data_IF_761523158882
#
_entry.id   IF_761523158882
#
_cell.length_a   1.000
_cell.length_b   1.000
_cell.length_c   1.000
_cell.angle_alpha   90.00
_cell.angle_beta   90.00
_cell.angle_gamma   90.00
#
_symmetry.space_group_name_H-M   'P 1'
#
loop_
_entity.id
_entity.type
_entity.pdbx_description
1 polymer ?
#
# COMPACT_ATOMS: atom_id res chain seq x y z
N UNK A 1 16.66 2.36 -26.03
CA UNK A 1 15.70 2.21 -24.63
C UNK A 1 16.02 3.19 -23.98
N UNK A 2 14.98 4.87 -23.99
CA UNK A 2 15.27 6.00 -23.46
C UNK A 2 14.65 5.18 -21.56
N UNK A 3 15.60 5.40 -20.53
CA UNK A 3 15.58 5.41 -18.98
C UNK A 3 14.33 6.34 -18.78
N UNK A 4 13.09 5.71 -18.62
CA UNK A 4 12.07 6.02 -17.86
C UNK A 4 12.96 7.09 -16.58
N UNK A 5 12.78 8.00 -16.30
CA UNK A 5 13.12 8.69 -15.08
C UNK A 5 11.81 7.99 -14.33
N UNK A 6 12.30 7.02 -13.65
CA UNK A 6 11.18 6.52 -12.52
C UNK A 6 10.83 7.10 -11.26
N UNK A 7 9.79 8.33 -11.57
CA UNK A 7 9.52 8.43 -10.55
C UNK A 7 8.48 7.40 -9.45
N UNK A 8 9.06 6.50 -8.97
CA UNK A 8 8.44 5.44 -8.34
C UNK A 8 7.90 6.63 -7.13
N UNK A 9 6.82 5.80 -6.78
CA UNK A 9 6.18 6.58 -5.33
C UNK A 9 5.67 5.56 -4.71
N UNK A 10 5.90 5.78 -3.32
CA UNK A 10 5.85 4.96 -2.24
C UNK A 10 4.28 4.95 -1.23
N UNK A 11 3.56 4.39 -0.86
CA UNK A 11 2.60 3.79 -0.11
C UNK A 11 2.88 3.47 1.67
N UNK A 12 2.75 4.21 2.49
CA UNK A 12 2.22 3.84 3.93
C UNK A 12 1.29 3.17 4.59
N UNK A 13 1.39 1.65 4.69
CA UNK A 13 -0.40 1.14 4.99
C UNK A 13 0.07 0.69 6.67
N UNK A 14 1.11 1.34 7.35
CA UNK A 14 0.81 0.97 8.80
C UNK A 14 0.17 1.42 9.40
N UNK A 15 -0.47 2.06 8.94
CA UNK A 15 -1.50 3.01 10.49
C UNK A 15 -2.84 2.86 9.64
N UNK A 16 -3.01 1.28 8.68
CA UNK A 16 -4.22 0.49 8.31
C UNK A 16 -3.56 -1.13 8.17
N UNK A 17 -3.58 -1.18 7.63
CA UNK A 17 -2.83 -2.99 7.20
C UNK A 17 -1.89 -3.44 8.45
N UNK A 18 -0.86 -2.14 8.90
CA UNK A 18 -0.24 -3.10 9.90
C UNK A 18 -0.48 -3.08 10.75
N UNK A 19 -1.66 -2.15 11.45
CA UNK A 19 -2.10 -2.12 12.58
C UNK A 19 -3.42 -2.90 12.54
N UNK A 20 -3.66 -4.49 11.74
CA UNK A 20 -4.51 -5.54 11.24
C UNK A 20 -3.22 -6.95 12.14
N UNK A 21 -2.51 -6.61 12.50
CA UNK A 21 -1.38 -7.53 13.12
C UNK A 21 -1.82 -7.56 14.29
N UNK A 22 -2.21 -8.97 14.93
CA UNK A 22 -2.88 -9.62 15.96
C UNK A 22 -1.89 -9.40 16.97
N UNK A 23 -0.75 -8.94 16.96
CA UNK A 23 0.35 -8.63 18.14
C UNK A 23 0.56 -7.33 18.35
N UNK A 24 0.49 -6.81 17.17
CA UNK A 24 0.08 -5.01 17.27
C UNK A 24 -0.59 -4.01 18.24
N UNK A 25 -0.50 -3.82 19.44
CA UNK A 25 -0.91 -2.67 19.64
C UNK A 25 -1.49 -1.13 19.33
N UNK A 26 -2.61 -0.90 19.03
CA UNK A 26 -2.73 -0.01 18.21
C UNK A 26 -2.62 1.63 19.20
N UNK A 27 -1.51 2.05 18.21
CA UNK A 27 -1.56 3.67 18.87
C UNK A 27 -2.30 4.45 19.36
N UNK A 28 -1.85 5.25 20.24
CA UNK A 28 -2.87 6.59 20.18
C UNK A 28 -2.58 7.09 19.47
N UNK A 29 -3.68 8.31 19.27
CA UNK A 29 -3.75 9.25 18.16
C UNK A 29 -2.87 10.45 17.88
N UNK A 30 -2.35 11.04 19.09
CA UNK A 30 -0.98 10.94 19.15
C UNK A 30 0.42 10.60 18.42
N UNK A 31 0.39 9.59 19.13
CA UNK A 31 1.19 8.80 18.30
C UNK A 31 1.39 8.39 16.98
N UNK A 32 -0.31 8.09 16.27
CA UNK A 32 -0.61 8.35 14.63
C UNK A 32 -0.59 9.35 14.28
N UNK A 33 -0.53 10.46 14.93
CA UNK A 33 0.06 11.69 13.83
C UNK A 33 1.54 12.06 14.38
N UNK A 34 2.07 12.09 15.46
CA UNK A 34 3.69 11.33 15.20
C UNK A 34 4.06 10.45 13.81
N UNK A 35 3.86 9.35 13.79
CA UNK A 35 3.63 8.51 12.79
C UNK A 35 3.68 9.25 11.29
N UNK A 36 2.71 10.00 11.09
CA UNK A 36 2.27 10.86 9.79
C UNK A 36 3.47 11.95 9.67
N UNK A 37 4.08 13.00 10.50
CA UNK A 37 5.02 13.59 11.03
C UNK A 37 6.28 12.93 10.22
N UNK A 38 6.62 11.50 10.96
CA UNK A 38 7.96 10.90 10.05
C UNK A 38 7.81 10.55 8.69
N UNK A 39 6.32 9.72 8.19
CA UNK A 39 6.19 9.51 7.15
C UNK A 39 6.37 11.10 5.59
N UNK A 40 5.79 12.15 6.52
CA UNK A 40 6.17 13.14 5.35
C UNK A 40 7.82 13.69 5.51
N UNK A 41 8.55 13.87 6.68
CA UNK A 41 9.89 13.80 6.82
C UNK A 41 10.67 13.35 5.86
N UNK A 42 10.23 11.76 5.74
CA UNK A 42 10.30 10.74 4.95
C UNK A 42 10.20 10.91 3.12
N UNK A 43 9.57 12.07 3.15
CA UNK A 43 9.14 12.37 1.87
C UNK A 43 8.28 10.99 1.05
N UNK A 44 7.35 10.37 1.92
CA UNK A 44 6.55 9.33 1.65
C UNK A 44 5.36 9.36 1.53
N UNK A 45 4.85 9.33 -0.09
CA UNK A 45 3.90 10.15 -0.92
C UNK A 45 2.55 9.72 -0.62
N UNK A 46 2.06 8.73 -0.72
CA UNK A 46 1.21 8.15 0.08
C UNK A 46 0.68 7.80 1.47
N UNK A 47 -0.40 7.89 2.34
CA UNK A 47 -0.45 7.22 3.13
C UNK A 47 -1.56 6.96 3.47
N UNK A 48 -2.09 5.54 3.77
CA UNK A 48 -3.20 4.87 4.10
C UNK A 48 -4.02 4.75 6.01
N UNK A 49 -4.61 5.82 6.20
CA UNK A 49 -4.81 6.53 7.58
C UNK A 49 -5.99 5.18 8.24
N UNK A 50 -6.49 4.48 7.92
CA UNK A 50 -7.34 3.78 7.98
C UNK A 50 -8.20 3.11 7.62
N UNK A 51 -9.78 2.46 8.13
CA UNK A 51 -10.55 1.76 7.34
C UNK A 51 -11.80 2.61 8.47
N UNK A 52 -12.40 3.33 7.53
CA UNK A 52 -13.64 4.34 8.40
C UNK A 52 -15.27 3.19 8.87
N UNK A 53 -14.84 2.31 7.79
CA UNK A 53 -15.90 1.16 7.72
C UNK A 53 -15.95 0.24 8.91
N UNK A 54 -14.30 0.52 9.84
CA UNK A 54 -14.47 -0.36 11.14
C UNK A 54 -14.90 0.07 12.29
N UNK A 55 -15.99 1.46 12.24
CA UNK A 55 -16.36 1.89 13.09
C UNK A 55 -16.19 3.67 13.70
N UNK A 56 -17.24 4.82 14.59
CA UNK A 56 -16.60 5.79 14.90
C UNK A 56 -15.60 6.04 14.91
N UNK A 57 -14.96 5.65 15.72
CA UNK A 57 -13.43 6.04 16.25
C UNK A 57 -12.71 5.96 15.42
N UNK A 58 -12.68 5.09 14.23
CA UNK A 58 -11.47 4.81 13.22
C UNK A 58 -11.71 5.87 11.90
N UNK A 59 -12.93 6.93 12.12
CA UNK A 59 -13.77 7.95 11.59
C UNK A 59 -12.81 9.33 12.20
N UNK A 60 -12.97 9.26 13.60
CA UNK A 60 -12.69 10.20 14.64
C UNK A 60 -10.84 10.47 14.39
N UNK A 61 -10.69 8.96 14.01
CA UNK A 61 -8.76 8.94 14.12
C UNK A 61 -8.35 9.75 12.79
N UNK A 62 -9.24 9.42 12.20
CA UNK A 62 -9.08 9.50 10.44
C UNK A 62 -9.29 11.45 10.47
N UNK A 63 -10.20 11.84 10.89
CA UNK A 63 -10.40 12.94 11.42
C UNK A 63 -9.71 14.04 11.81
N UNK A 64 -8.89 13.47 12.27
CA UNK A 64 -7.97 14.42 13.32
C UNK A 64 -6.29 14.16 12.73
N UNK A 65 -6.01 13.06 11.99
CA UNK A 65 -4.97 12.84 11.13
C UNK A 65 -5.20 13.86 9.87
N UNK A 66 -5.99 14.08 9.42
CA UNK A 66 -6.43 15.18 8.03
C UNK A 66 -6.51 16.40 8.69
N UNK A 67 -6.90 16.57 9.90
CA UNK A 67 -6.48 17.91 10.53
C UNK A 67 -5.42 18.51 10.65
N UNK A 68 -4.52 17.73 10.97
CA UNK A 68 -2.85 17.98 10.83
C UNK A 68 -2.57 17.88 10.04
N UNK A 69 -2.39 17.28 9.33
CA UNK A 69 -2.07 17.08 7.56
C UNK A 69 -2.10 18.59 7.11
N UNK A 70 -3.62 18.66 7.09
CA UNK A 70 -4.26 20.43 6.20
C UNK A 70 -3.99 21.50 6.82
N UNK A 71 -3.05 21.53 8.68
CA UNK A 71 -2.85 22.70 9.22
C UNK A 71 -1.44 22.65 9.19
N UNK A 72 -0.61 21.78 8.68
CA UNK A 72 0.40 21.79 8.93
C UNK A 72 1.44 21.61 7.41
N UNK A 73 -0.32 21.80 6.13
CA UNK A 73 0.92 22.12 4.59
C UNK A 73 1.53 20.78 4.29
N UNK A 74 1.43 19.60 4.94
CA UNK A 74 1.98 18.44 4.66
C UNK A 74 1.82 17.88 3.17
N UNK A 75 2.82 17.54 2.96
CA UNK A 75 2.21 17.12 0.75
C UNK A 75 2.04 15.70 0.56
N UNK A 76 2.31 14.95 1.72
CA UNK A 76 1.46 13.53 1.95
C UNK A 76 0.34 13.73 1.85
N UNK A 77 -0.61 12.46 0.58
CA UNK A 77 -2.00 12.31 0.35
C UNK A 77 -2.32 11.39 1.07
N UNK A 78 -3.09 11.63 1.97
CA UNK A 78 -4.37 10.59 2.42
C UNK A 78 -5.14 10.17 1.37
N UNK A 79 -5.32 8.59 2.14
CA UNK A 79 -6.52 7.81 1.50
C UNK A 79 -6.70 6.70 2.80
N UNK A 80 -7.87 6.46 2.24
CA UNK A 80 -8.02 5.04 3.59
C UNK A 80 -8.94 3.79 3.09
N UNK A 81 -8.68 3.06 3.48
CA UNK A 81 -9.24 1.24 2.77
C UNK A 81 -10.57 1.38 3.16
N UNK A 82 -11.61 1.02 2.14
CA UNK A 82 -12.56 1.42 1.80
C UNK A 82 -13.02 -0.26 1.72
N UNK A 83 -14.55 -1.38 1.70
CA UNK A 83 -14.78 -1.84 1.04
C UNK A 83 -15.78 -1.50 0.04
N UNK A 84 -16.10 -2.50 -0.39
CA UNK A 84 -17.33 -1.77 -2.12
C UNK A 84 -18.58 -1.91 -1.30
N UNK A 85 -18.56 -0.94 -0.36
CA UNK A 85 -20.09 -0.52 -0.47
C UNK A 85 -20.43 0.81 0.14
N UNK A 86 -21.08 1.88 -0.02
CA UNK A 86 -21.78 2.75 -0.30
C UNK A 86 -21.50 3.71 1.28
N UNK A 87 -22.35 3.27 2.30
CA UNK A 87 -21.67 2.98 3.82
C UNK A 87 -20.09 3.42 4.31
N UNK A 88 -19.08 2.78 3.50
CA UNK A 88 -17.75 3.13 4.34
C UNK A 88 -17.32 4.00 3.01
N UNK A 89 -17.52 4.28 2.04
CA UNK A 89 -17.32 5.38 1.62
C UNK A 89 -17.86 7.04 1.65
N UNK A 90 -19.20 6.71 2.18
CA UNK A 90 -20.16 8.18 2.53
C UNK A 90 -19.00 9.05 3.70
N UNK A 91 -18.54 8.56 5.03
CA UNK A 91 -17.33 8.88 6.06
C UNK A 91 -16.34 10.11 5.09
N UNK A 92 -16.09 9.26 3.64
CA UNK A 92 -14.74 9.77 3.04
C UNK A 92 -15.17 11.13 2.35
N UNK A 93 -16.53 11.04 1.79
CA UNK A 93 -16.90 12.08 1.26
C UNK A 93 -17.22 13.28 2.19
N UNK A 94 -17.70 13.09 3.56
CA UNK A 94 -17.96 14.26 4.57
C UNK A 94 -16.70 14.65 5.00
N UNK A 95 -15.80 13.80 5.06
CA UNK A 95 -14.00 14.08 5.70
C UNK A 95 -13.59 15.08 4.43
N UNK A 96 -13.60 14.69 3.17
CA UNK A 96 -12.89 15.35 1.94
C UNK A 96 -13.84 16.69 1.90
N UNK A 97 -14.62 17.00 2.29
CA UNK A 97 -15.67 18.13 1.93
C UNK A 97 -15.03 18.96 3.26
N UNK A 98 -15.31 18.06 4.54
CA UNK A 98 -14.39 19.25 5.79
C UNK A 98 -13.14 19.65 5.65
N UNK A 99 -12.29 18.68 5.06
CA UNK A 99 -10.71 19.16 5.25
C UNK A 99 -10.92 20.38 3.75
N UNK A 100 -11.67 19.92 2.73
CA UNK A 100 -11.25 20.56 1.55
C UNK A 100 -10.12 20.24 0.54
N UNK A 101 -9.66 18.69 0.97
CA UNK A 101 -8.43 17.99 0.49
C UNK A 101 -9.06 16.70 -0.30
N UNK A 102 -8.64 16.04 -1.33
CA UNK A 102 -8.72 14.86 -1.69
C UNK A 102 -8.09 13.75 -0.49
N UNK A 103 -9.00 12.60 -0.74
CA UNK A 103 -8.98 11.25 0.50
C UNK A 103 -9.23 10.55 -1.37
N UNK A 104 -8.12 9.57 -0.95
CA UNK A 104 -7.99 8.68 -1.84
C UNK A 104 -9.06 7.13 -1.03
N UNK A 105 -10.29 6.86 -1.62
CA UNK A 105 -10.37 5.34 -1.45
C UNK A 105 -10.14 4.59 -2.33
N UNK A 106 -9.38 3.80 -1.17
CA UNK A 106 -9.03 1.73 -1.60
C UNK A 106 -10.17 1.47 -1.51
N UNK A 107 -10.85 1.33 -2.49
CA UNK A 107 -11.59 -0.07 -2.72
C UNK A 107 -11.47 -1.10 -3.15
N UNK A 108 -11.27 -2.01 -2.34
CA UNK A 108 -11.16 -3.79 -2.14
C UNK A 108 -12.96 -4.21 -2.08
N UNK A 109 -12.45 -5.22 -3.06
CA UNK A 109 -12.91 -6.60 -3.46
C UNK A 109 -12.19 -7.69 -3.63
N UNK A 110 -12.06 -9.08 -2.90
CA UNK A 110 -12.05 -10.34 -3.40
C UNK A 110 -12.33 -10.89 -4.79
N UNK A 111 -11.54 -11.12 -5.63
CA UNK A 111 -12.40 -12.19 -6.99
C UNK A 111 -11.52 -13.62 -7.28
N UNK A 112 -10.62 -14.06 -6.14
CA UNK A 112 -9.85 -15.23 -6.01
C UNK A 112 -10.81 -16.35 -5.83
N UNK A 113 -10.82 -17.54 -7.04
CA UNK A 113 -11.82 -18.31 -6.68
C UNK A 113 -11.93 -19.44 -5.19
N UNK A 114 -11.77 -18.90 -4.50
CA UNK A 114 -11.46 -19.23 -2.76
C UNK A 114 -12.91 -18.19 -2.47
N UNK A 115 -12.22 -17.12 -2.57
CA UNK A 115 -13.30 -15.76 -2.11
C UNK A 115 -14.44 -16.32 -2.65
N UNK A 116 -14.65 -16.02 -3.45
CA UNK A 116 -15.94 -16.38 -4.57
C UNK A 116 -16.84 -17.55 -3.98
N UNK A 117 -16.00 -18.78 -3.75
CA UNK A 117 -16.46 -20.25 -3.29
C UNK A 117 -17.26 -19.97 -1.53
N UNK A 118 -15.95 -19.29 -1.03
CA UNK A 118 -16.64 -19.28 0.77
C UNK A 118 -17.91 -18.13 0.99
N UNK A 119 -17.48 -17.06 0.29
CA UNK A 119 -18.54 -15.89 0.15
C UNK A 119 -19.68 -16.28 -0.80
N UNK A 120 -19.72 -17.46 -1.63
CA UNK A 120 -20.78 -17.71 -2.89
C UNK A 120 -21.38 -16.34 -3.35
N UNK A 121 -19.98 -16.01 -3.65
CA UNK A 121 -20.08 -15.08 -4.62
C UNK A 121 -19.75 -15.30 -6.25
N UNK A 122 -20.36 -14.81 -7.05
CA UNK A 122 -20.59 -14.68 -8.77
C UNK A 122 -20.07 -13.23 -8.69
N UNK A 123 -19.28 -13.54 -10.10
CA UNK A 123 -18.55 -12.41 -11.20
C UNK A 123 -19.60 -11.20 -11.08
N UNK A 124 -20.77 -11.40 -11.57
CA UNK A 124 -21.96 -11.10 -11.41
C UNK A 124 -22.51 -9.87 -10.79
N UNK A 125 -22.83 -10.97 -9.40
CA UNK A 125 -22.31 -10.07 -8.34
C UNK A 125 -21.14 -9.08 -7.51
N UNK A 126 -20.13 -9.48 -8.07
CA UNK A 126 -18.90 -8.70 -7.62
C UNK A 126 -19.04 -6.94 -8.68
N UNK A 127 -19.34 -7.51 -10.00
CA UNK A 127 -19.03 -6.43 -10.70
C UNK A 127 -20.37 -5.47 -10.14
N UNK A 128 -21.95 -5.99 -10.22
CA UNK A 128 -22.53 -5.14 -9.40
C UNK A 128 -22.22 -4.17 -8.21
N UNK A 129 -21.98 -5.05 -7.17
CA UNK A 129 -21.52 -4.38 -6.22
C UNK A 129 -20.37 -3.65 -6.18
N UNK A 130 -18.97 -3.59 -7.01
CA UNK A 130 -18.30 -2.63 -7.43
C UNK A 130 -18.55 -1.27 -8.09
N UNK A 131 -19.58 -1.69 -8.56
CA UNK A 131 -19.80 -0.76 -9.79
C UNK A 131 -21.22 0.61 -8.68
N UNK A 132 -21.99 0.24 -7.81
CA UNK A 132 -22.21 0.72 -6.77
C UNK A 132 -21.53 1.58 -6.05
N UNK A 133 -20.57 1.06 -5.77
CA UNK A 133 -19.67 1.84 -4.69
C UNK A 133 -18.37 2.85 -4.99
N UNK A 134 -18.11 2.41 -6.63
CA UNK A 134 -16.93 2.75 -7.51
C UNK A 134 -18.29 4.40 -7.86
N UNK A 135 -19.31 4.30 -8.77
CA UNK A 135 -20.22 4.99 -9.12
C UNK A 135 -20.43 5.99 -8.28
N UNK A 136 -20.63 5.91 -6.91
CA UNK A 136 -20.76 6.93 -5.52
C UNK A 136 -19.94 7.76 -5.65
N UNK A 137 -18.67 6.88 -5.57
CA UNK A 137 -17.42 7.87 -5.00
C UNK A 137 -16.73 8.61 -5.65
N UNK A 138 -17.12 8.50 -7.38
CA UNK A 138 -17.18 9.46 -8.72
C UNK A 138 -17.78 10.08 -8.35
N UNK A 139 -19.08 10.11 -8.41
CA UNK A 139 -20.12 11.15 -8.28
C UNK A 139 -19.77 12.22 -7.49
N UNK A 140 -19.00 11.84 -6.23
CA UNK A 140 -18.99 12.42 -5.17
C UNK A 140 -17.14 13.08 -5.33
N UNK A 141 -16.42 13.09 -6.30
CA UNK A 141 -15.68 13.67 -6.60
C UNK A 141 -14.47 13.27 -5.74
N UNK A 142 -14.58 11.52 -5.30
CA UNK A 142 -13.46 11.12 -4.51
C UNK A 142 -12.82 10.05 -5.06
N UNK A 143 -11.43 10.36 -4.98
CA UNK A 143 -10.51 9.80 -6.12
C UNK A 143 -10.45 8.26 -5.53
N UNK A 144 -10.73 7.03 -6.55
CA UNK A 144 -10.37 5.65 -6.34
C UNK A 144 -9.38 5.34 -6.77
N UNK A 145 -8.83 4.30 -5.62
CA UNK A 145 -8.12 3.11 -6.39
C UNK A 145 -8.62 2.27 -6.15
N UNK A 146 -8.55 1.47 -7.55
CA UNK A 146 -9.81 0.14 -7.56
C UNK A 146 -8.51 -1.33 -6.89
N UNK A 147 -8.86 -2.07 -5.97
CA UNK A 147 -7.89 -2.82 -5.12
C UNK A 147 -8.75 -4.01 -5.20
N UNK A 148 -8.24 -5.11 -5.97
CA UNK A 148 -8.15 -6.91 -6.20
C UNK A 148 -7.58 -7.72 -5.38
N UNK A 149 -8.51 -7.81 -3.92
CA UNK A 149 -7.96 -8.48 -2.98
C UNK A 149 -7.73 -9.95 -4.23
N UNK A 150 -6.54 -10.48 -3.14
CA UNK A 150 -5.47 -12.27 -3.93
C UNK A 150 -5.69 -12.00 -5.30
N UNK A 151 -5.35 -10.93 -5.88
CA UNK A 151 -4.98 -10.29 -7.46
C UNK A 151 -4.29 -11.77 -7.87
N UNK A 152 -3.17 -12.35 -7.43
CA UNK A 152 -2.17 -13.44 -7.61
C UNK A 152 -2.69 -14.94 -8.22
N UNK A 153 -3.67 -15.27 -7.15
CA UNK A 153 -4.52 -16.42 -7.02
C UNK A 153 -5.94 -16.23 -8.18
N UNK A 154 -6.10 -15.12 -8.36
CA UNK A 154 -7.55 -15.03 -9.09
C UNK A 154 -7.34 -14.99 -10.73
N UNK A 155 -8.54 -15.63 -11.16
CA UNK A 155 -8.58 -15.65 -12.99
C UNK A 155 -8.23 -14.63 -13.38
N UNK A 156 -7.60 -15.19 -14.73
CA UNK A 156 -7.26 -14.17 -15.23
C UNK A 156 -8.12 -12.91 -16.07
N UNK A 157 -9.04 -13.43 -16.24
CA UNK A 157 -10.66 -13.28 -16.93
C UNK A 157 -11.25 -12.50 -15.80
N UNK A 158 -11.50 -13.20 -14.66
CA UNK A 158 -11.96 -11.75 -13.88
C UNK A 158 -11.24 -11.09 -13.27
N UNK A 159 -10.04 -10.94 -13.39
CA UNK A 159 -8.88 -9.43 -13.30
C UNK A 159 -9.60 -8.80 -14.23
N UNK A 160 -8.98 -9.60 -15.57
CA UNK A 160 -9.79 -8.70 -16.87
C UNK A 160 -11.16 -8.20 -16.45
N UNK A 161 -12.14 -8.59 -16.21
CA UNK A 161 -13.36 -8.18 -16.40
C UNK A 161 -13.33 -6.86 -15.57
N UNK A 162 -12.87 -7.27 -14.48
CA UNK A 162 -13.50 -6.11 -12.96
C UNK A 162 -12.72 -4.89 -13.17
N UNK A 163 -11.63 -4.92 -13.62
CA UNK A 163 -10.76 -3.78 -13.76
C UNK A 163 -11.00 -2.95 -15.22
N UNK A 164 -10.83 -3.53 -16.11
CA UNK A 164 -11.76 -2.72 -17.11
C UNK A 164 -12.83 -2.10 -16.19
N UNK A 165 -13.91 -2.74 -15.73
CA UNK A 165 -15.45 -2.22 -15.77
C UNK A 165 -15.07 -0.74 -14.71
N UNK A 166 -13.84 -1.16 -13.98
CA UNK A 166 -13.45 -0.43 -12.96
C UNK A 166 -13.14 1.15 -13.64
N UNK A 167 -12.16 1.07 -14.53
CA UNK A 167 -11.73 2.02 -15.55
C UNK A 167 -12.64 2.31 -16.45
N UNK A 168 -13.69 2.03 -16.96
CA UNK A 168 -14.62 2.28 -17.78
C UNK A 168 -15.77 3.31 -16.48
N UNK A 169 -15.77 3.17 -15.20
CA UNK A 169 -16.53 4.13 -13.96
C UNK A 169 -15.85 5.16 -14.03
N UNK A 170 -14.73 5.17 -14.73
CA UNK A 170 -13.86 6.69 -14.42
C UNK A 170 -12.60 5.87 -13.18
N UNK A 171 -12.58 4.95 -12.66
CA UNK A 171 -10.96 4.62 -12.13
C UNK A 171 -9.93 4.79 -12.86
N UNK A 172 -8.93 5.61 -11.98
CA UNK A 172 -7.44 5.73 -13.08
C UNK A 172 -6.22 5.13 -12.19
N UNK A 173 -6.94 4.61 -11.39
CA UNK A 173 -5.27 3.49 -10.06
C UNK A 173 -5.90 2.20 -9.76
N UNK A 174 -5.08 1.84 -10.38
CA UNK A 174 -5.22 -0.10 -9.89
C UNK A 174 -4.61 -0.57 -8.47
N UNK A 175 -4.79 -1.09 -7.87
CA UNK A 175 -3.84 -1.83 -7.00
C UNK A 175 -3.97 -3.67 -7.23
N UNK A 176 -3.24 -4.34 -7.58
CA UNK A 176 -2.66 -5.62 -7.67
C UNK A 176 -1.87 -6.10 -6.63
N UNK A 177 -2.72 -7.12 -5.60
CA UNK A 177 -2.40 -7.60 -4.39
C UNK A 177 -2.23 -8.99 -4.58
N UNK A 178 -0.58 -8.96 -3.44
CA UNK A 178 -0.46 -10.50 -3.32
C UNK A 178 -0.51 -10.51 -1.88
N UNK A 179 -2.07 -10.68 -1.62
CA UNK A 179 -2.57 -10.99 -0.38
C UNK A 179 -1.96 -12.09 0.71
N UNK A 180 -1.46 -12.93 0.31
CA UNK A 180 -0.85 -14.13 0.85
C UNK A 180 0.50 -14.43 0.82
N UNK A 181 1.51 -13.33 0.18
CA UNK A 181 2.40 -13.59 -0.36
C UNK A 181 3.02 -14.88 -1.02
N UNK A 182 2.13 -15.41 -2.24
CA UNK A 182 2.29 -16.60 -2.77
C UNK A 182 3.36 -16.41 -3.95
N UNK A 183 3.52 -15.08 -4.65
CA UNK A 183 4.19 -14.88 -5.49
C UNK A 183 5.32 -14.52 -5.92
N UNK A 184 5.93 -15.13 -6.76
CA UNK A 184 7.54 -15.22 -7.02
C UNK A 184 7.74 -13.83 -7.82
N UNK A 185 9.28 -13.06 -7.43
CA UNK A 185 9.38 -11.58 -7.86
C UNK A 185 9.47 -11.84 -9.74
N UNK A 186 9.82 -13.69 -10.43
CA UNK A 186 9.12 -13.64 -11.89
C UNK A 186 8.12 -13.23 -12.11
N UNK A 187 6.84 -13.70 -10.91
CA UNK A 187 5.55 -13.72 -11.31
C UNK A 187 4.43 -12.73 -11.11
N UNK A 188 5.58 -11.57 -10.27
CA UNK A 188 4.92 -10.16 -10.05
C UNK A 188 5.27 -9.80 -11.62
N UNK A 189 6.59 -9.80 -12.29
CA UNK A 189 7.20 -9.49 -13.39
C UNK A 189 5.77 -9.80 -14.66
N UNK A 190 5.32 -10.81 -14.37
CA UNK A 190 4.53 -11.65 -15.52
C UNK A 190 3.00 -11.43 -15.41
N UNK A 191 2.61 -10.81 -13.99
CA UNK A 191 1.33 -10.54 -13.76
C UNK A 191 0.67 -9.14 -14.14
N UNK A 192 2.21 -8.28 -13.79
CA UNK A 192 2.12 -6.65 -14.54
C UNK A 192 2.51 -6.40 -15.95
N UNK A 193 3.07 -7.10 -16.46
CA UNK A 193 3.00 -7.56 -18.16
C UNK A 193 1.72 -7.93 -18.24
N UNK A 194 0.81 -8.70 -17.79
CA UNK A 194 -0.74 -9.03 -17.89
C UNK A 194 -1.57 -8.16 -17.71
N UNK A 195 -1.49 -7.32 -16.86
CA UNK A 195 -1.94 -5.86 -16.33
C UNK A 195 -2.16 -4.75 -17.32
N UNK A 196 -0.81 -4.57 -17.99
CA UNK A 196 -0.33 -3.66 -18.87
C UNK A 196 -0.92 -4.27 -20.63
N UNK A 197 -0.99 -5.22 -20.49
CA UNK A 197 -1.61 -5.50 -22.18
C UNK A 197 -2.50 -5.95 -21.65
N UNK A 198 -2.94 -6.67 -21.48
CA UNK A 198 -4.65 -7.35 -21.54
C UNK A 198 -5.59 -7.19 -20.71
N UNK A 199 -4.91 -5.97 -19.59
CA UNK A 199 -6.29 -5.09 -19.19
C UNK A 199 -6.52 -3.81 -19.70
N UNK A 200 -5.34 -3.03 -19.60
CA UNK A 200 -4.73 -1.77 -19.73
C UNK A 200 -5.16 -1.08 -21.32
N UNK A 201 -4.78 -2.18 -22.46
CA UNK A 201 -4.04 -1.82 -23.55
C UNK A 201 -5.48 -2.19 -23.81
N UNK A 202 -5.81 -3.29 -23.85
CA UNK A 202 -7.09 -4.35 -24.69
C UNK A 202 -8.30 -3.19 -24.29
N UNK A 203 -8.21 -3.09 -22.77
CA UNK A 203 -9.41 -2.11 -22.30
C UNK A 203 -9.65 -0.65 -23.25
N UNK A 204 -8.49 -0.36 -24.23
CA UNK A 204 -8.41 0.80 -25.06
C UNK A 204 -7.85 1.92 -24.20
N UNK A 205 -6.99 1.70 -23.03
CA UNK A 205 -6.32 3.15 -22.64
C UNK A 205 -5.40 3.15 -22.71
N UNK A 206 -4.76 4.03 -22.46
CA UNK A 206 -2.99 4.29 -22.32
C UNK A 206 -2.53 3.92 -20.62
N UNK A 207 -1.48 3.51 -20.82
CA UNK A 207 -0.80 2.80 -19.57
C UNK A 207 -0.36 4.62 -19.01
N UNK A 208 -0.07 5.35 -19.27
CA UNK A 208 0.22 6.39 -18.88
C UNK A 208 -0.94 7.33 -18.00
N UNK A 209 -2.23 6.85 -18.54
CA UNK A 209 -3.66 7.61 -17.89
C UNK A 209 -4.01 6.39 -16.53
N UNK A 210 -2.82 5.43 -16.56
CA UNK A 210 -3.47 4.64 -15.67
C UNK A 210 -2.24 4.69 -14.66
N UNK A 211 -2.66 4.64 -13.14
CA UNK A 211 -1.33 4.47 -12.20
C UNK A 211 -1.95 2.81 -11.68
N UNK A 212 -0.18 1.90 -11.54
CA UNK A 212 -0.92 0.92 -11.54
C UNK A 212 -0.08 0.79 -9.62
N UNK A 213 -0.52 -0.10 -8.87
CA UNK A 213 -0.01 -0.10 -7.64
C UNK A 213 0.19 -1.48 -7.41
N UNK A 214 0.89 -1.92 -6.77
CA UNK A 214 1.84 -3.09 -6.22
C UNK A 214 1.72 -3.39 -4.52
N UNK A 215 0.96 -3.93 -4.27
CA UNK A 215 0.28 -4.37 -2.48
C UNK A 215 0.75 -6.02 -2.54
N UNK A 216 1.66 -6.35 -1.72
CA UNK A 216 2.40 -7.64 -1.05
C UNK A 216 2.49 -7.86 0.40
N UNK A 217 1.98 -9.29 0.68
CA UNK A 217 2.61 -9.88 1.68
C UNK A 217 4.01 -10.88 1.67
N UNK A 218 4.33 -11.05 3.19
CA UNK A 218 5.73 -11.72 3.72
C UNK A 218 5.47 -12.81 3.77
N UNK A 219 4.81 -13.58 3.41
CA UNK A 219 4.37 -15.00 4.11
C UNK A 219 5.46 -15.97 3.73
N UNK A 220 6.13 -15.87 2.39
CA UNK A 220 7.35 -16.92 1.87
C UNK A 220 8.53 -15.76 1.65
N UNK A 221 9.14 -14.85 2.88
CA UNK A 221 9.90 -13.73 3.10
C UNK A 221 10.04 -12.94 1.67
N UNK A 222 9.62 -13.13 0.67
CA UNK A 222 9.59 -12.36 -0.73
C UNK A 222 9.13 -10.75 -0.70
N UNK A 223 8.44 -10.28 0.43
CA UNK A 223 8.06 -8.48 0.72
C UNK A 223 8.66 -7.69 -0.45
N UNK A 224 9.87 -7.94 -0.08
CA UNK A 224 10.52 -6.92 -0.40
C UNK A 224 11.14 -6.83 -1.70
N UNK A 225 11.81 -8.51 -2.04
CA UNK A 225 11.91 -8.86 -3.34
C UNK A 225 10.86 -8.38 -4.31
N UNK A 226 9.85 -8.85 -4.38
CA UNK A 226 8.36 -8.34 -5.22
C UNK A 226 8.15 -7.02 -4.90
N UNK A 227 8.54 -6.18 -4.25
CA UNK A 227 8.53 -5.19 -4.55
C UNK A 227 9.23 -4.01 -5.32
N UNK A 228 10.79 -4.71 -5.12
CA UNK A 228 11.87 -4.43 -6.53
C UNK A 228 11.11 -4.94 -7.79
N UNK A 229 10.97 -6.37 -7.35
CA UNK A 229 10.62 -6.92 -9.33
C UNK A 229 9.13 -5.82 -9.41
N UNK A 230 8.41 -5.47 -8.50
CA UNK A 230 7.26 -4.71 -9.20
C UNK A 230 7.56 -3.13 -9.69
N UNK A 231 8.91 -2.61 -8.98
CA UNK A 231 9.14 -1.21 -9.67
C UNK A 231 9.85 -1.50 -11.17
N UNK A 232 10.79 -2.80 -11.08
CA UNK A 232 11.25 -2.80 -12.15
C UNK A 232 10.96 -3.43 -13.51
N UNK A 233 9.20 -3.81 -13.10
CA UNK A 233 8.40 -4.13 -14.44
C UNK A 233 7.09 -3.23 -14.48
N UNK A 234 7.46 -2.08 -14.09
CA UNK A 234 6.66 -0.74 -14.21
C UNK A 234 5.56 -0.18 -13.23
N UNK A 235 5.58 -0.82 -12.36
CA UNK A 235 4.53 -0.95 -10.91
C UNK A 235 5.04 1.08 -11.02
N UNK A 236 3.88 2.07 -10.72
CA UNK A 236 3.78 2.93 -10.03
C UNK A 236 3.94 3.84 -8.71
N UNK A 237 3.09 2.88 -8.06
CA UNK A 237 3.65 2.93 -6.45
C UNK A 237 3.86 1.47 -5.97
N UNK A 238 4.18 1.78 -4.90
CA UNK A 238 4.81 0.02 -4.40
C UNK A 238 4.43 0.46 -2.58
N UNK A 239 3.71 -0.41 -2.19
CA UNK A 239 2.85 -0.55 -0.90
C UNK A 239 3.74 -1.26 0.35
N UNK A 240 4.03 -1.09 1.72
CA UNK A 240 4.35 -1.48 2.59
C UNK A 240 3.98 -0.80 4.11
N UNK A 241 4.63 -1.79 4.80
CA UNK A 241 4.39 -1.08 6.24
C UNK A 241 6.15 -1.13 7.02
N UNK A 242 5.64 -0.04 7.92
CA UNK A 242 7.09 -0.14 9.25
C UNK A 242 7.36 -1.24 9.59
N UNK A 243 8.70 -2.01 9.52
CA UNK A 243 9.03 -3.21 9.88
C UNK A 243 8.07 -4.30 9.60
N UNK A 244 7.53 -3.92 8.48
CA UNK A 244 6.62 -5.13 7.64
C UNK A 244 5.44 -5.44 8.63
N UNK A 245 5.03 -4.68 9.83
CA UNK A 245 3.71 -5.10 10.68
C UNK A 245 2.71 -5.04 9.47
N UNK A 246 1.76 -6.29 10.33
CA UNK A 246 0.38 -6.64 9.38
C UNK A 246 0.09 -8.15 9.51
N UNK A 247 -1.18 -8.46 8.91
CA UNK A 247 -1.57 -9.95 9.45
C UNK A 247 -0.42 -10.36 9.05
N UNK A 248 -0.61 -12.25 9.73
CA UNK A 248 0.15 -13.58 9.42
C UNK A 248 1.03 -12.90 9.55
N UNK A 249 2.73 -12.77 8.58
CA UNK A 249 3.55 -12.62 8.65
C UNK A 249 4.04 -11.27 8.22
N UNK A 250 3.16 -10.77 8.43
CA UNK A 250 3.39 -9.11 8.27
C UNK A 250 2.80 -8.31 6.37
N UNK A 251 3.16 -7.70 6.06
CA UNK A 251 3.41 -7.10 4.90
C UNK A 251 5.25 -6.86 4.26
N UNK A 252 4.96 -6.33 3.31
CA UNK A 252 6.43 -5.77 2.39
C UNK A 252 6.60 -5.01 3.56
N UNK A 253 8.22 -5.17 4.24
CA UNK A 253 8.88 -4.40 5.35
C UNK A 253 8.97 -2.71 4.09
N UNK A 254 8.59 -1.99 4.55
CA UNK A 254 8.82 -0.11 3.68
C UNK A 254 10.27 0.30 4.35
N UNK A 255 10.78 -0.07 5.33
CA UNK A 255 12.13 0.59 5.44
C UNK A 255 13.11 0.14 4.22
N UNK A 256 12.74 -1.41 4.56
CA UNK A 256 13.77 -2.27 3.61
C UNK A 256 14.01 -1.83 2.40
N UNK A 257 12.20 -1.88 2.09
CA UNK A 257 11.73 -1.21 0.23
C UNK A 257 12.71 0.00 0.34
N UNK A 258 12.73 0.82 0.91
CA UNK A 258 12.95 2.46 0.66
C UNK A 258 14.58 2.44 0.64
N UNK A 259 15.54 1.97 1.51
CA UNK A 259 16.88 1.47 1.11
C UNK A 259 17.34 0.64 -0.01
N UNK A 260 16.46 -0.17 -0.54
CA UNK A 260 17.00 -0.56 -1.90
C UNK A 260 16.27 0.42 -2.62
N UNK A 261 15.55 0.93 -2.37
CA UNK A 261 14.95 1.79 -3.97
C UNK A 261 15.91 3.25 -4.19
N UNK A 262 16.33 3.27 -2.67
CA UNK A 262 17.52 4.60 -3.07
C UNK A 262 18.96 4.16 -3.35
N UNK A 263 18.92 2.68 -2.99
CA UNK A 263 20.87 2.44 -3.49
C UNK A 263 20.54 2.02 -5.01
N UNK A 264 18.77 2.03 -5.63
CA UNK A 264 18.82 1.12 -7.03
C UNK A 264 18.93 2.55 -8.04
N UNK A 265 18.74 4.30 -7.17
CA UNK A 265 18.43 5.56 -7.77
C UNK A 265 17.28 5.42 -8.43
N UNK A 266 16.51 4.53 -7.63
CA UNK A 266 14.76 4.99 -8.00
C UNK A 266 13.96 6.33 -6.97
N UNK A 267 14.67 6.04 -6.29
CA UNK A 267 13.91 7.69 -5.11
C UNK A 267 15.13 8.99 -4.67
N UNK A 268 14.62 9.91 -4.84
CA UNK A 268 15.84 10.31 -3.74
C UNK A 268 15.53 11.15 -2.92
N UNK A 269 14.58 10.47 -2.07
CA UNK A 269 14.06 10.55 -0.58
C UNK A 269 15.67 11.35 0.48
N UNK A 270 15.14 11.61 1.22
CA UNK A 270 16.04 11.78 2.88
C UNK A 270 15.56 10.95 3.67
N UNK A 271 16.57 9.75 4.14
CA UNK A 271 16.43 8.74 4.44
C UNK A 271 16.97 8.99 6.27
N UNK A 272 17.17 9.84 6.54
CA UNK A 272 18.14 10.27 7.44
C UNK A 272 17.51 10.30 8.95
N UNK A 273 16.13 9.99 8.66
CA UNK A 273 15.06 9.81 9.74
C UNK A 273 14.44 8.41 9.83
N UNK A 274 14.70 7.39 8.96
CA UNK A 274 14.12 6.47 8.61
C UNK A 274 14.15 5.53 10.24
N UNK A 275 15.18 5.51 10.61
CA UNK A 275 15.84 4.68 12.16
C UNK A 275 14.31 5.07 13.12
N UNK A 276 14.69 6.39 13.09
CA UNK A 276 13.67 6.87 14.52
C UNK A 276 12.04 6.76 14.04
N UNK A 277 11.85 6.64 12.54
CA UNK A 277 10.33 6.28 12.52
C UNK A 277 10.29 4.35 12.90
N UNK A 278 11.41 3.57 12.32
CA UNK A 278 11.41 2.36 12.49
C UNK A 278 11.04 2.38 14.57
N UNK A 279 12.08 2.92 14.89
CA UNK A 279 11.88 2.65 16.27
C UNK A 279 10.52 3.29 17.48
N UNK A 280 9.88 4.42 16.31
CA UNK A 280 8.74 4.86 17.33
C UNK A 280 7.68 3.75 16.47
N UNK A 281 7.41 3.50 15.31
CA UNK A 281 6.83 2.04 15.08
C UNK A 281 6.74 1.27 15.85
N UNK A 282 8.00 0.76 16.48
CA UNK A 282 8.84 -0.34 17.66
C UNK A 282 7.58 0.10 18.66
N UNK A 283 8.31 1.14 19.09
CA UNK A 283 7.69 1.34 20.43
C UNK A 283 5.76 1.67 20.82
N UNK A 284 5.60 2.37 19.75
CA UNK A 284 4.02 2.73 20.15
C UNK A 284 3.11 1.41 19.34
N UNK A 285 3.71 0.22 18.46
CA UNK A 285 2.96 -0.77 18.09
C UNK A 285 3.17 -2.01 19.48
N UNK A 286 3.96 -1.42 20.07
CA UNK A 286 4.31 -2.65 21.06
C UNK A 286 5.32 -4.12 20.07
N UNK A 287 5.66 -4.19 18.87
CA UNK A 287 5.76 -5.10 17.76
C UNK A 287 7.68 -5.63 17.95
N UNK A 288 7.55 -6.50 18.48
CA UNK A 288 9.46 -6.99 18.60
C UNK A 288 10.46 -6.56 17.31
N UNK A 289 11.32 -6.02 17.70
CA UNK A 289 12.04 -5.49 16.90
C UNK A 289 13.30 -6.77 16.96
N UNK A 290 13.01 -8.05 16.11
CA UNK A 290 14.28 -8.63 16.21
C UNK A 290 16.01 -8.26 16.05
N UNK A 291 17.07 -8.71 17.01
CA UNK A 291 18.38 -8.06 16.85
C UNK A 291 19.04 -8.27 15.30
N UNK A 292 18.89 -8.71 14.53
CA UNK A 292 19.42 -9.27 13.54
C UNK A 292 18.52 -8.75 12.31
N UNK A 293 17.27 -7.71 12.72
CA UNK A 293 16.52 -7.30 11.50
C UNK A 293 17.27 -6.55 10.77
N UNK A 294 17.11 -6.04 9.30
CA UNK A 294 17.73 -6.22 8.01
C UNK A 294 17.96 -4.04 8.56
N UNK A 295 18.89 -3.61 8.50
CA UNK A 295 19.01 -2.31 8.23
C UNK A 295 19.14 -1.70 9.91
N UNK A 296 18.04 -2.00 10.51
CA UNK A 296 17.78 -1.19 11.52
C UNK A 296 18.02 -2.47 13.21
N UNK A 297 18.25 -3.27 12.65
CA UNK A 297 17.85 -4.63 14.17
C UNK A 297 20.02 -3.90 14.66
N UNK A 298 19.90 -4.26 16.14
CA UNK A 298 21.00 -3.87 16.94
C UNK A 298 21.99 -4.52 16.37
N UNK A 299 22.24 -5.79 15.77
CA UNK A 299 23.28 -6.46 14.86
C UNK A 299 23.36 -6.17 13.61
N UNK A 300 23.19 -5.58 13.24
CA UNK A 300 22.95 -5.20 11.18
C UNK A 300 24.44 -4.61 11.35
N UNK A 301 24.71 -4.35 12.05
CA UNK A 301 26.19 -3.58 11.58
C UNK A 301 27.19 -3.68 12.24
N UNK A 302 27.61 -5.26 13.18
CA UNK A 302 28.09 -5.44 14.03
C UNK A 302 28.43 -6.94 13.50
N UNK A 303 29.77 -7.40 13.85
CA UNK A 303 30.30 -8.86 13.43
C UNK A 303 31.01 -9.43 14.51
N UNK A 304 31.08 -10.68 15.03
CA UNK A 304 31.75 -11.22 15.53
C UNK A 304 33.12 -11.97 15.10
N UNK A 305 33.37 -11.35 14.01
CA UNK A 305 34.98 -11.43 13.56
C UNK A 305 35.91 -10.22 13.45
N UNK A 306 36.72 -10.63 13.51
CA UNK A 306 37.97 -9.85 12.78
C UNK A 306 38.11 -9.55 11.28
N UNK A 307 37.90 -10.72 10.67
CA UNK A 307 37.84 -10.93 9.20
C UNK A 307 37.30 -10.47 8.43
N UNK A 308 35.98 -9.80 8.66
CA UNK A 308 34.94 -9.10 7.80
C UNK A 308 34.94 -7.45 8.16
N UNK A 309 36.07 -7.31 9.12
CA UNK A 309 35.69 -5.64 9.63
C UNK A 309 35.83 -4.84 8.88
N UNK A 310 36.98 -5.20 7.87
CA UNK A 310 37.58 -4.43 6.52
C UNK A 310 36.07 -3.87 5.43
N UNK A 311 35.63 -5.19 5.67
CA UNK A 311 34.41 -5.01 4.39
C UNK A 311 33.17 -4.51 5.14
N UNK A 312 32.74 -4.11 5.97
CA UNK A 312 31.81 -3.51 6.66
C UNK A 312 32.27 -2.21 6.52
N UNK A 313 33.40 -1.38 7.15
CA UNK A 313 34.35 -0.21 6.98
C UNK A 313 33.48 0.40 5.73
N UNK A 314 32.99 0.10 4.45
CA UNK A 314 32.57 0.99 3.81
C UNK A 314 30.87 0.72 3.35
N UNK A 315 30.19 -0.04 4.38
CA UNK A 315 28.86 0.00 4.45
C UNK A 315 28.18 0.97 5.52
#
# INVERSE_FOLDING_TARGET
>A
RRQRQMCIRDSDETLRDGLQSPSARNPTIDQKIELVDYMEKLGIQKVDLGLPGAGPLHVEHIDAMLTHITENDHNIRPGAAVRTLMQDIEPLVELQQKHGIQIQASAFLGTSPIRQYAEGWTMEKLLSTMEKAVSFAVENDVPVMFVTEDTTRSNPEDIKNIYQRAMELGVRRLCVCDTCGHVTPNGVKKLLAFIDEEVIKDGGYNRRDIEVNWHGHQDRGLGVANNIAAVEAGADVVHGTALGLGERAGNAPLDQTLVNLKLMGAIDNDLSVLGEYMQKAHEYTEVPLPRNYPVFGQDAFETGTGVHALSLIHI
#
